data_IF_740040764922
#
_entry.id   IF_740040764922
#
_cell.length_a   1.000
_cell.length_b   1.000
_cell.length_c   1.000
_cell.angle_alpha   90.00
_cell.angle_beta   90.00
_cell.angle_gamma   90.00
#
_symmetry.space_group_name_H-M   'P 1'
#
loop_
_entity.id
_entity.type
_entity.pdbx_description
1 polymer ?
#
# COMPACT_ATOMS: atom_id res chain seq x y z
N UNK A 1 -39.17 -19.45 33.00
CA UNK A 1 -37.88 -18.97 32.57
C UNK A 1 -37.74 -18.87 31.32
N UNK A 2 -38.48 -18.52 30.65
CA UNK A 2 -38.60 -18.48 28.75
C UNK A 2 -38.24 -16.56 28.51
N UNK A 3 -38.96 -15.99 29.51
CA UNK A 3 -38.63 -14.25 29.30
C UNK A 3 -37.23 -13.90 29.25
N UNK A 4 -36.84 -14.09 30.54
CA UNK A 4 -35.55 -13.76 31.32
C UNK A 4 -34.49 -14.15 30.27
N UNK A 5 -34.59 -15.30 29.01
CA UNK A 5 -33.82 -15.98 28.71
C UNK A 5 -33.97 -15.27 27.05
N UNK A 6 -34.94 -14.52 26.71
CA UNK A 6 -35.74 -14.10 25.51
C UNK A 6 -34.78 -12.65 25.42
N UNK A 7 -35.09 -11.87 26.69
CA UNK A 7 -34.07 -10.49 27.20
C UNK A 7 -33.00 -11.11 26.75
N UNK A 8 -32.20 -11.53 27.78
CA UNK A 8 -30.79 -11.90 27.72
C UNK A 8 -30.05 -12.11 26.10
N UNK A 9 -31.41 -12.55 25.68
CA UNK A 9 -30.66 -12.99 23.86
C UNK A 9 -30.47 -11.70 23.25
N UNK A 10 -31.72 -10.75 23.13
CA UNK A 10 -31.93 -9.72 22.52
C UNK A 10 -30.99 -8.68 22.98
N UNK A 11 -30.25 -8.58 24.50
CA UNK A 11 -29.56 -7.51 24.78
C UNK A 11 -28.12 -8.33 24.46
N UNK A 12 -27.91 -9.49 24.30
CA UNK A 12 -26.77 -9.89 23.77
C UNK A 12 -26.73 -9.63 21.79
N UNK A 13 -27.52 -9.61 21.28
CA UNK A 13 -27.58 -9.25 19.83
C UNK A 13 -27.18 -7.79 19.52
N UNK A 14 -28.11 -6.91 20.17
CA UNK A 14 -28.04 -5.36 20.64
C UNK A 14 -26.50 -5.07 21.08
N UNK A 15 -26.01 -5.82 21.60
CA UNK A 15 -24.17 -5.26 22.53
C UNK A 15 -23.25 -5.71 21.52
N UNK A 16 -23.49 -6.86 20.73
CA UNK A 16 -22.90 -7.44 19.85
C UNK A 16 -22.84 -6.50 18.19
N UNK A 17 -24.03 -5.97 17.67
CA UNK A 17 -24.36 -5.09 17.06
C UNK A 17 -23.64 -3.80 17.36
N UNK A 18 -23.55 -3.51 18.50
CA UNK A 18 -22.64 -2.11 18.84
C UNK A 18 -21.19 -2.37 18.49
N UNK A 19 -20.99 -3.88 19.31
CA UNK A 19 -19.69 -3.99 18.71
C UNK A 19 -18.91 -3.59 17.60
N UNK A 20 -20.07 -4.35 17.16
CA UNK A 20 -19.35 -4.65 15.22
C UNK A 20 -19.11 -2.92 14.46
N UNK A 21 -20.30 -2.42 15.31
CA UNK A 21 -20.20 -1.19 14.85
C UNK A 21 -18.94 -0.08 15.05
N UNK A 22 -18.59 -0.26 16.32
CA UNK A 22 -17.51 0.46 16.61
C UNK A 22 -16.20 -0.05 15.81
N UNK A 23 -16.13 -1.08 15.41
CA UNK A 23 -15.02 -1.52 15.14
C UNK A 23 -14.97 -1.81 13.60
N UNK A 24 -16.31 -1.22 12.81
CA UNK A 24 -16.32 -1.43 11.58
C UNK A 24 -15.61 -1.08 10.58
N UNK A 25 -15.31 0.32 10.60
CA UNK A 25 -14.35 1.39 9.85
C UNK A 25 -13.58 2.68 11.46
N UNK A 26 -12.59 2.37 11.58
CA UNK A 26 -11.39 3.54 11.94
C UNK A 26 -10.92 3.56 11.39
N UNK A 27 -10.59 3.46 9.74
CA UNK A 27 -9.73 3.58 8.98
C UNK A 27 -10.27 4.81 8.03
N UNK A 28 -9.92 6.15 8.22
CA UNK A 28 -10.57 7.30 7.54
C UNK A 28 -10.74 6.94 5.95
N UNK A 29 -11.89 7.43 5.57
CA UNK A 29 -11.97 6.60 3.58
C UNK A 29 -10.94 7.63 3.12
N UNK A 30 -10.36 8.78 3.01
CA UNK A 30 -9.04 9.75 3.03
C UNK A 30 -8.09 8.59 2.73
N UNK A 31 -7.53 7.96 4.21
CA UNK A 31 -6.43 7.22 4.34
C UNK A 31 -6.65 6.20 3.36
N UNK A 32 -7.46 5.46 3.01
CA UNK A 32 -8.33 4.68 1.98
C UNK A 32 -7.30 4.84 0.77
N UNK A 33 -8.26 6.22 0.29
CA UNK A 33 -7.90 7.12 -1.29
C UNK A 33 -6.62 7.40 -1.27
N UNK A 34 -6.00 8.15 -0.29
CA UNK A 34 -4.28 8.40 -0.27
C UNK A 34 -3.72 6.96 -0.69
N UNK A 35 -3.69 6.02 0.07
CA UNK A 35 -3.08 4.63 -0.17
C UNK A 35 -3.71 3.95 -1.47
N UNK A 36 -4.80 4.40 -2.19
CA UNK A 36 -5.24 4.07 -3.63
C UNK A 36 -4.38 3.98 -4.62
N UNK A 37 -4.31 5.96 -4.36
CA UNK A 37 -3.28 6.64 -4.99
C UNK A 37 -2.05 6.63 -5.49
N UNK A 38 -1.50 6.56 -4.07
CA UNK A 38 0.27 5.61 -3.63
C UNK A 38 0.13 4.23 -4.52
N UNK A 39 -0.58 3.15 -4.74
CA UNK A 39 -0.33 1.94 -5.14
C UNK A 39 -0.53 2.10 -6.62
N UNK A 40 -1.38 3.15 -7.33
CA UNK A 40 -1.67 3.18 -8.81
C UNK A 40 0.19 4.43 -9.01
N UNK A 41 0.31 4.89 -8.43
CA UNK A 41 1.45 5.46 -8.72
C UNK A 41 2.46 4.73 -8.70
N UNK A 42 3.00 3.75 -7.87
CA UNK A 42 3.41 3.06 -7.97
C UNK A 42 3.96 1.48 -8.36
N UNK A 43 2.95 1.53 -9.33
CA UNK A 43 2.29 0.39 -9.89
C UNK A 43 2.87 1.19 -11.81
N UNK A 44 2.67 2.32 -11.53
CA UNK A 44 2.93 3.04 -13.06
C UNK A 44 4.65 3.35 -13.05
N UNK A 45 5.48 3.21 -12.07
CA UNK A 45 6.71 3.40 -12.23
C UNK A 45 7.10 1.75 -12.23
N UNK A 46 6.45 0.86 -11.56
CA UNK A 46 7.39 -0.45 -11.85
C UNK A 46 7.51 -1.06 -12.85
N UNK A 47 5.94 -0.57 -13.73
CA UNK A 47 5.95 -0.80 -15.46
C UNK A 47 7.27 -0.39 -16.09
N UNK A 48 7.11 1.21 -15.68
CA UNK A 48 8.29 1.76 -16.58
C UNK A 48 9.14 1.75 -16.24
N UNK A 49 10.02 0.95 -14.91
CA UNK A 49 11.03 0.49 -14.31
C UNK A 49 11.44 -0.98 -15.39
N UNK A 50 10.11 -1.90 -14.96
CA UNK A 50 10.34 -3.27 -15.84
C UNK A 50 10.65 -3.10 -17.39
N UNK A 51 9.75 -2.60 -18.03
CA UNK A 51 10.35 -1.67 -19.61
C UNK A 51 11.09 -1.43 -19.89
N UNK A 52 11.84 -0.66 -19.10
CA UNK A 52 13.26 0.20 -19.31
C UNK A 52 14.64 -0.63 -19.13
N UNK A 53 13.90 -1.96 -18.56
CA UNK A 53 15.06 -2.82 -18.22
C UNK A 53 14.78 -4.49 -18.63
N UNK A 54 13.86 -4.44 -19.62
CA UNK A 54 13.39 -5.54 -20.42
C UNK A 54 14.60 -5.69 -21.38
N UNK A 55 14.91 -4.70 -22.03
CA UNK A 55 16.06 -4.67 -23.30
C UNK A 55 17.56 -5.27 -22.66
N UNK A 56 17.84 -5.08 -20.89
CA UNK A 56 18.74 -5.54 -20.52
C UNK A 56 18.84 -6.13 -19.28
N UNK A 57 17.93 -7.61 -19.88
CA UNK A 57 17.63 -8.67 -18.86
C UNK A 57 18.69 -9.32 -18.98
N UNK A 58 19.78 -9.73 -20.67
CA UNK A 58 20.72 -10.50 -20.91
C UNK A 58 22.43 -9.94 -20.21
N UNK A 59 22.36 -8.51 -20.06
CA UNK A 59 23.47 -7.68 -19.44
C UNK A 59 23.20 -7.31 -17.98
N UNK A 60 23.40 -8.61 -17.51
CA UNK A 60 23.64 -8.27 -15.94
C UNK A 60 24.29 -6.80 -14.87
N UNK A 61 25.31 -6.61 -15.94
CA UNK A 61 26.24 -5.47 -15.20
C UNK A 61 25.64 -3.95 -15.94
N UNK A 62 24.58 -4.02 -17.33
CA UNK A 62 24.02 -3.23 -18.08
C UNK A 62 22.68 -2.78 -17.07
N UNK A 63 22.38 -3.73 -17.04
CA UNK A 63 20.94 -4.17 -15.71
C UNK A 63 21.04 -3.53 -14.26
N UNK A 64 21.82 -3.59 -13.82
CA UNK A 64 22.48 -3.20 -12.15
C UNK A 64 21.96 -1.85 -12.30
N UNK A 65 23.38 -1.34 -13.57
CA UNK A 65 23.37 0.22 -13.69
C UNK A 65 22.52 0.99 -13.81
N UNK A 66 21.66 0.34 -14.95
CA UNK A 66 20.32 1.30 -15.11
C UNK A 66 19.22 1.27 -14.15
N UNK A 67 19.12 -0.24 -13.47
CA UNK A 67 17.85 -0.01 -12.23
C UNK A 67 18.67 1.22 -10.97
N UNK A 68 19.50 0.79 -11.08
CA UNK A 68 20.25 1.91 -10.12
C UNK A 68 20.10 3.49 -10.40
N UNK A 69 20.26 3.87 -11.66
CA UNK A 69 19.32 5.03 -12.46
C UNK A 69 18.39 5.65 -12.21
N UNK A 70 17.48 4.14 -12.67
CA UNK A 70 16.13 4.63 -12.76
C UNK A 70 15.57 4.30 -11.36
N UNK A 71 15.97 3.87 -9.93
CA UNK A 71 15.63 3.99 -8.85
C UNK A 71 15.81 5.25 -8.30
N UNK A 72 16.86 5.93 -8.77
CA UNK A 72 17.39 7.66 -8.18
C UNK A 72 16.70 8.53 -8.79
N UNK A 73 15.86 8.32 -10.05
CA UNK A 73 14.97 8.75 -10.68
C UNK A 73 13.99 9.40 -10.00
N UNK A 74 13.14 7.48 -10.00
CA UNK A 74 11.83 7.59 -9.65
C UNK A 74 11.83 7.97 -7.66
N UNK A 75 12.99 8.09 -7.16
CA UNK A 75 13.09 8.01 -5.68
C UNK A 75 12.86 9.99 -5.53
N UNK A 76 13.42 10.62 -6.86
CA UNK A 76 13.47 11.83 -7.00
C UNK A 76 12.01 12.35 -7.33
N UNK A 77 11.28 11.87 -7.87
CA UNK A 77 10.09 12.15 -8.44
C UNK A 77 8.98 11.83 -7.55
N UNK A 78 9.02 10.89 -6.57
CA UNK A 78 7.97 10.29 -5.54
C UNK A 78 8.73 11.16 -4.46
N UNK A 79 9.83 12.09 -4.68
CA UNK A 79 9.71 13.18 -3.27
C UNK A 79 9.73 14.21 -3.53
N UNK A 80 9.21 14.67 -4.51
CA UNK A 80 8.06 15.74 -5.34
C UNK A 80 6.96 15.46 -5.12
N UNK A 81 6.03 14.47 -5.28
CA UNK A 81 5.22 13.59 -5.04
C UNK A 81 4.69 14.06 -3.28
N UNK A 82 3.39 15.20 -3.21
CA UNK A 82 2.80 15.05 -1.63
C UNK A 82 2.06 13.90 -1.00
N UNK A 83 2.38 12.75 -2.11
CA UNK A 83 1.19 12.28 -2.06
C UNK A 83 2.61 11.01 -0.46
N UNK A 84 3.69 10.97 -0.83
CA UNK A 84 4.92 10.36 -0.59
C UNK A 84 5.88 11.11 0.72
N UNK A 85 5.70 9.92 1.52
CA UNK A 85 6.47 10.81 2.75
C UNK A 85 8.32 10.09 2.80
N UNK A 86 9.29 10.69 3.42
CA UNK A 86 10.41 10.63 2.92
C UNK A 86 10.85 8.86 3.34
N UNK A 87 10.24 8.51 4.46
CA UNK A 87 10.34 6.95 4.88
C UNK A 87 9.82 6.33 4.29
N UNK A 88 8.36 6.66 3.31
CA UNK A 88 8.09 5.61 2.29
C UNK A 88 8.90 5.52 1.41
N UNK A 89 9.28 6.66 0.89
CA UNK A 89 10.12 6.63 -0.12
C UNK A 89 11.36 5.78 -0.16
N UNK A 90 11.92 5.77 0.82
CA UNK A 90 13.35 4.68 1.19
C UNK A 90 12.87 3.04 1.75
N UNK A 91 11.66 2.88 2.05
CA UNK A 91 10.91 1.64 2.03
C UNK A 91 10.49 1.16 0.52
N UNK A 92 9.89 1.58 -0.38
CA UNK A 92 9.45 1.49 -1.98
C UNK A 92 10.95 1.44 -2.31
N UNK A 93 11.85 2.17 -2.59
CA UNK A 93 13.33 1.78 -3.27
C UNK A 93 14.11 0.87 -2.33
N UNK A 94 13.91 0.30 -1.00
CA UNK A 94 14.45 -0.89 -0.40
C UNK A 94 13.80 -2.01 -1.32
N UNK A 95 12.05 -2.09 -1.62
CA UNK A 95 11.60 -3.10 -1.99
C UNK A 95 11.89 -3.39 -3.10
N UNK A 96 12.02 -2.17 -4.45
CA UNK A 96 12.21 -2.65 -5.45
C UNK A 96 13.42 -2.83 -5.81
N UNK A 97 14.93 -2.63 -4.70
CA UNK A 97 16.14 -3.17 -4.68
C UNK A 97 16.76 -4.32 -4.43
N UNK A 98 15.28 -4.86 -3.57
CA UNK A 98 14.98 -6.15 -2.83
C UNK A 98 14.56 -7.44 -4.12
N UNK A 99 13.45 -6.76 -4.31
CA UNK A 99 12.82 -8.03 -6.01
C UNK A 99 13.36 -8.12 -6.60
N UNK A 100 14.29 -9.50 -7.14
CA UNK A 100 14.85 -10.45 -7.93
C UNK A 100 14.31 -11.53 -7.78
#
# INVERSE_FOLDING_TARGET
MDGEFIYSLVGFILFMGIVVLIFRDTTPKEVRTKAKKKAEILQKYNEQLSEALAPFARDREAFVAKKSALLKKISQELSQNIFFDEDEIRNIILELSLEN
#
